data_IF_215262786973
#
_entry.id   IF_215262786973
#
_cell.length_a   1.000
_cell.length_b   1.000
_cell.length_c   1.000
_cell.angle_alpha   90.00
_cell.angle_beta   90.00
_cell.angle_gamma   90.00
#
_symmetry.space_group_name_H-M   'P 1'
#
loop_
_entity.id
_entity.type
_entity.pdbx_description
1 polymer ?
#
# COMPACT_ATOMS: atom_id res chain seq x y z
N UNK A 1 10.65 0.46 -7.04
CA UNK A 1 10.21 1.87 -5.99
C UNK A 1 9.63 0.69 -5.30
N UNK A 2 8.26 -0.27 -5.29
CA UNK A 2 7.79 -1.26 -4.05
C UNK A 2 8.59 -2.16 -4.42
N UNK A 3 8.33 -2.80 -3.08
CA UNK A 3 9.44 -4.25 -2.64
C UNK A 3 8.56 -4.98 -2.71
N UNK A 4 7.53 -4.88 -1.67
CA UNK A 4 6.67 -5.83 -1.05
C UNK A 4 5.41 -5.20 -1.46
N UNK A 5 3.87 -5.74 -1.82
CA UNK A 5 2.86 -5.56 -1.70
C UNK A 5 1.62 -6.76 -1.26
N UNK A 6 0.53 -5.94 -0.66
CA UNK A 6 -0.46 -6.45 -0.25
C UNK A 6 -1.86 -5.71 -1.17
N UNK A 7 -2.81 -6.90 -1.62
CA UNK A 7 -3.68 -6.41 -2.10
C UNK A 7 -5.30 -7.04 -1.59
N UNK A 8 -5.67 -6.40 -0.95
CA UNK A 8 -6.86 -6.55 0.00
C UNK A 8 -8.30 -5.33 -0.04
N UNK A 9 -9.03 -5.96 0.28
CA UNK A 9 -10.76 -5.32 0.43
C UNK A 9 -11.79 -5.59 1.01
N UNK A 10 -11.44 -6.49 2.46
CA UNK A 10 -12.05 -7.49 3.23
C UNK A 10 -12.82 -6.70 3.54
N UNK A 11 -14.10 -6.49 3.55
CA UNK A 11 -15.61 -6.00 3.79
C UNK A 11 -15.85 -4.27 2.96
N UNK A 12 -14.99 -4.11 2.14
CA UNK A 12 -14.60 -2.68 1.49
C UNK A 12 -15.21 -2.98 0.37
N UNK A 13 -15.46 -1.72 -0.50
CA UNK A 13 -16.54 -1.61 -2.01
C UNK A 13 -15.65 -1.52 -2.54
N UNK A 14 -14.29 -1.45 -2.35
CA UNK A 14 -13.03 -1.72 -3.48
C UNK A 14 -12.02 -2.52 -2.66
N UNK A 15 -10.78 -2.48 -3.88
CA UNK A 15 -9.99 -2.95 -3.10
C UNK A 15 -9.03 -2.13 -2.94
N UNK A 16 -7.86 -2.05 -1.99
CA UNK A 16 -6.50 -1.06 -2.03
C UNK A 16 -5.41 -2.12 -2.45
N UNK A 17 -4.27 -1.36 -2.53
CA UNK A 17 -2.84 -2.34 -2.75
C UNK A 17 -1.95 -1.47 -1.41
N UNK A 18 -1.55 -2.26 -0.49
CA UNK A 18 -0.81 -1.78 0.75
C UNK A 18 0.74 -2.14 0.00
N UNK A 19 2.04 -0.94 0.06
CA UNK A 19 2.80 -1.13 -0.88
C UNK A 19 3.94 -1.11 0.46
N UNK A 20 5.03 -1.99 0.32
CA UNK A 20 6.48 -1.39 1.18
C UNK A 20 7.00 -0.86 0.29
N UNK A 21 7.67 0.37 0.14
CA UNK A 21 8.90 1.02 -0.54
C UNK A 21 10.06 0.05 -1.00
N UNK A 22 10.51 0.29 -1.63
CA UNK A 22 12.24 -0.08 -1.55
C UNK A 22 13.20 0.12 -0.67
N UNK A 23 13.79 -0.49 -0.36
CA UNK A 23 14.78 -0.01 1.73
C UNK A 23 15.52 0.75 1.08
N UNK A 24 16.44 1.03 -0.16
CA UNK A 24 17.13 2.02 -0.67
C UNK A 24 16.22 3.44 -0.61
N UNK A 25 14.97 3.60 -0.35
CA UNK A 25 14.19 4.62 -0.91
C UNK A 25 13.26 5.47 0.42
N UNK A 26 13.03 4.04 1.48
CA UNK A 26 12.57 4.30 2.32
C UNK A 26 13.37 5.78 3.31
N UNK A 27 14.64 5.32 3.34
CA UNK A 27 14.97 7.07 4.23
C UNK A 27 14.82 8.33 3.28
N UNK A 28 15.04 7.69 2.18
CA UNK A 28 14.88 9.43 0.96
C UNK A 28 13.73 9.97 0.85
N UNK A 29 12.37 9.19 1.33
CA UNK A 29 11.60 9.62 0.95
C UNK A 29 10.79 11.13 2.59
N UNK A 30 12.12 11.07 3.13
CA UNK A 30 11.69 12.67 4.16
C UNK A 30 12.02 13.46 3.54
N UNK A 31 12.54 13.43 2.46
CA UNK A 31 13.07 14.65 0.92
C UNK A 31 11.53 15.05 0.44
N UNK A 32 10.35 16.28 0.72
CA UNK A 32 9.76 16.39 0.22
C UNK A 32 9.53 16.36 -1.95
N UNK A 33 10.55 16.47 -2.32
CA UNK A 33 10.88 16.25 -3.50
C UNK A 33 10.85 15.01 -3.88
N UNK A 34 11.60 13.79 -3.01
CA UNK A 34 11.58 12.39 -3.20
C UNK A 34 10.20 11.81 -3.04
N UNK A 35 9.61 12.50 -1.96
CA UNK A 35 8.23 11.68 -1.38
C UNK A 35 7.09 11.86 -2.58
N UNK A 36 7.04 13.49 -3.00
CA UNK A 36 6.38 13.87 -4.26
C UNK A 36 6.54 13.36 -5.54
N UNK A 37 7.74 12.98 -5.71
CA UNK A 37 7.70 11.87 -7.18
C UNK A 37 7.74 10.57 -6.54
N UNK A 38 7.51 9.97 -5.39
CA UNK A 38 7.16 8.63 -5.43
C UNK A 38 5.64 8.70 -5.29
N UNK A 39 4.84 9.75 -4.79
CA UNK A 39 3.38 9.64 -4.87
C UNK A 39 2.89 10.01 -6.53
N UNK A 40 3.58 10.69 -7.52
CA UNK A 40 3.17 10.84 -8.40
C UNK A 40 3.57 9.20 -9.12
N UNK A 41 4.76 8.43 -9.27
CA UNK A 41 5.34 7.56 -9.35
C UNK A 41 3.62 6.46 -9.53
N UNK A 42 3.28 6.00 -7.83
CA UNK A 42 2.19 5.70 -7.68
C UNK A 42 0.81 5.55 -8.24
N UNK A 43 0.81 7.09 -8.02
CA UNK A 43 -0.68 7.64 -8.94
C UNK A 43 -0.52 7.40 -10.46
N UNK A 44 0.42 6.96 -10.90
CA UNK A 44 0.14 6.98 -12.14
C UNK A 44 0.21 5.14 -11.88
N UNK A 45 1.03 4.66 -11.71
CA UNK A 45 1.07 3.12 -11.14
C UNK A 45 -0.15 2.55 -10.85
N UNK A 46 -1.52 3.50 -10.23
CA UNK A 46 -2.74 2.88 -9.87
C UNK A 46 -3.85 2.92 -11.46
N UNK A 47 -3.51 4.24 -11.97
CA UNK A 47 -4.00 4.28 -13.22
C UNK A 47 -3.31 3.37 -14.49
N UNK A 48 -2.46 2.82 -14.39
CA UNK A 48 -2.20 1.77 -15.43
C UNK A 48 -2.37 0.34 -14.80
N UNK A 49 -2.73 0.19 -13.79
CA UNK A 49 -3.00 -1.60 -13.20
C UNK A 49 -4.45 -1.14 -13.51
N UNK A 50 -5.25 -0.11 -12.94
CA UNK A 50 -6.73 -0.12 -13.06
C UNK A 50 -7.33 -0.02 -14.41
N UNK A 51 -6.45 0.18 -15.47
CA UNK A 51 -6.71 0.28 -17.18
C UNK A 51 -6.90 -1.15 -17.55
N UNK A 52 -6.39 -1.97 -17.13
CA UNK A 52 -6.40 -3.62 -17.18
C UNK A 52 -7.27 -4.07 -16.66
N UNK A 53 -7.92 -3.91 -15.96
CA UNK A 53 -8.97 -4.42 -15.05
C UNK A 53 -9.83 -4.24 -15.05
N UNK A 54 -11.03 -5.50 -14.92
CA UNK A 54 -12.17 -4.74 -14.85
C UNK A 54 -13.06 -3.89 -13.86
N UNK A 55 -13.99 -3.04 -14.06
CA UNK A 55 -14.92 -2.51 -13.11
C UNK A 55 -14.65 -2.73 -11.64
N UNK A 56 -15.07 -3.91 -11.56
CA UNK A 56 -15.08 -4.44 -9.96
C UNK A 56 -13.91 -4.59 -9.42
N UNK A 57 -12.84 -5.13 -10.56
CA UNK A 57 -11.75 -5.22 -9.36
C UNK A 57 -10.53 -4.04 -9.54
N UNK A 58 -10.30 -3.19 -10.18
CA UNK A 58 -9.76 -1.75 -10.16
C UNK A 58 -10.02 -1.41 -8.87
N UNK A 59 -8.65 -1.33 -8.33
CA UNK A 59 -8.21 -0.66 -6.51
C UNK A 59 -8.66 0.64 -6.70
N UNK A 60 -8.97 1.28 -5.38
CA UNK A 60 -9.51 2.70 -5.32
C UNK A 60 -8.33 3.53 -4.96
N UNK A 61 -7.52 2.82 -4.09
CA UNK A 61 -6.25 3.79 -3.38
C UNK A 61 -4.73 2.72 -3.62
N UNK A 62 -4.07 2.84 -3.36
CA UNK A 62 -2.74 2.54 -3.21
C UNK A 62 -2.29 3.43 -1.17
N UNK A 63 -1.55 2.61 -0.42
CA UNK A 63 -1.17 3.16 0.60
C UNK A 63 -0.05 2.88 1.02
N UNK A 64 1.15 3.55 1.24
CA UNK A 64 1.96 3.41 1.50
C UNK A 64 2.61 3.10 2.96
N UNK A 65 3.04 1.66 3.55
CA UNK A 65 3.29 1.33 4.61
C UNK A 65 4.25 2.03 5.30
N UNK A 66 3.82 2.57 7.16
CA UNK A 66 4.94 3.34 7.79
C UNK A 66 6.46 3.04 7.81
N UNK A 67 6.51 1.74 7.55
CA UNK A 67 7.65 0.55 8.26
C UNK A 67 7.26 -0.59 7.14
N UNK A 68 8.86 -1.19 7.15
CA UNK A 68 9.00 -2.37 6.23
C UNK A 68 8.02 -3.86 6.94
N UNK A 69 7.68 -4.36 6.18
CA UNK A 69 7.36 -5.91 7.15
C UNK A 69 8.31 -6.82 6.98
N UNK A 70 8.49 -7.14 7.96
CA UNK A 70 9.90 -7.97 8.36
C UNK A 70 9.15 -9.10 9.78
N UNK A 71 10.27 -10.25 9.38
CA UNK A 71 9.52 -11.31 10.49
C UNK A 71 9.53 -10.78 11.78
N UNK A 72 10.91 -9.84 12.38
CA UNK A 72 10.75 -9.33 13.73
C UNK A 72 9.22 -8.97 13.95
N UNK A 73 8.70 -7.78 13.30
CA UNK A 73 7.44 -7.17 13.13
C UNK A 73 6.19 -8.09 12.83
N UNK A 74 6.28 -9.37 12.67
CA UNK A 74 5.47 -10.26 12.61
C UNK A 74 4.25 -10.43 11.20
N UNK A 75 5.09 -9.23 10.28
CA UNK A 75 4.34 -8.83 9.14
C UNK A 75 4.75 -10.49 7.84
N UNK A 76 5.68 -11.06 8.53
CA UNK A 76 6.60 -11.77 7.79
C UNK A 76 6.73 -13.60 8.23
N UNK A 77 6.48 -14.07 7.62
CA UNK A 77 7.39 -15.80 7.76
C UNK A 77 8.61 -15.59 8.06
N UNK A 78 9.25 -16.62 9.14
CA UNK A 78 10.68 -17.25 8.89
C UNK A 78 11.44 -17.22 7.54
N UNK A 79 10.13 -17.70 6.46
CA UNK A 79 10.56 -18.16 5.55
C UNK A 79 10.16 -16.51 4.28
N UNK A 80 9.62 -15.45 4.96
CA UNK A 80 9.97 -14.24 4.10
C UNK A 80 8.06 -14.43 3.72
N UNK A 81 7.31 -15.30 3.83
CA UNK A 81 5.93 -15.24 3.04
C UNK A 81 5.38 -13.82 3.89
N UNK A 82 4.04 -13.35 3.40
CA UNK A 82 3.27 -12.49 3.88
C UNK A 82 2.27 -12.91 4.64
N UNK A 83 2.22 -12.82 6.07
CA UNK A 83 1.21 -13.00 6.79
C UNK A 83 -0.41 -12.04 6.63
N UNK A 84 -0.78 -12.00 5.18
CA UNK A 84 -1.61 -11.66 5.15
C UNK A 84 -2.81 -10.78 6.18
N UNK A 85 -3.40 -12.18 7.44
CA UNK A 85 -4.39 -11.57 8.59
C UNK A 85 -3.93 -10.66 9.29
N UNK A 86 -2.33 -11.20 9.64
CA UNK A 86 -2.04 -10.11 10.85
C UNK A 86 -1.72 -8.59 10.29
N UNK A 87 -1.38 -7.92 9.41
CA UNK A 87 -1.46 -7.04 8.16
C UNK A 87 -2.97 -6.35 8.20
N UNK A 88 -3.59 -7.37 7.43
CA UNK A 88 -5.28 -6.65 7.64
C UNK A 88 -5.75 -6.36 8.68
N UNK A 89 -5.50 -7.05 9.98
CA UNK A 89 -5.45 -6.71 11.79
C UNK A 89 -4.85 -5.39 12.10
N UNK A 90 -3.77 -5.29 11.70
CA UNK A 90 -3.23 -4.31 12.13
C UNK A 90 -3.97 -2.93 11.10
N UNK A 91 -4.09 -2.93 10.22
CA UNK A 91 -4.67 -1.80 9.14
C UNK A 91 -6.19 -1.48 9.18
N UNK A 92 -6.79 -2.76 9.84
CA UNK A 92 -8.36 -2.65 10.07
C UNK A 92 -8.63 -1.29 10.55
N UNK A 93 -8.72 -0.68 11.85
CA UNK A 93 -8.93 0.36 12.55
C UNK A 93 -9.05 1.97 11.50
N UNK A 94 -8.16 1.71 10.31
CA UNK A 94 -7.53 2.96 9.53
C UNK A 94 -8.30 2.72 8.48
N UNK A 95 -9.77 1.68 8.06
CA UNK A 95 -9.54 1.64 6.67
C UNK A 95 -10.80 2.41 6.18
N UNK A 96 -11.71 2.70 7.02
CA UNK A 96 -12.95 3.57 7.49
C UNK A 96 -12.09 5.27 6.97
N UNK A 97 -11.10 5.72 7.28
CA UNK A 97 -10.53 6.88 7.39
C UNK A 97 -9.93 7.02 6.09
N UNK A 98 -9.47 6.09 5.40
CA UNK A 98 -8.88 5.66 3.81
C UNK A 98 -9.39 6.05 2.69
N UNK A 99 -11.39 4.93 3.10
CA UNK A 99 -11.96 4.83 2.06
C UNK A 99 -12.82 6.50 2.02
N UNK A 100 -12.95 6.82 3.28
CA UNK A 100 -13.62 8.50 3.29
C UNK A 100 -12.91 9.85 2.67
N UNK A 101 -11.43 9.10 2.67
CA UNK A 101 -10.37 10.44 2.03
C UNK A 101 -10.46 10.02 0.56
N UNK A 102 -10.53 11.28 -0.07
CA UNK A 102 -10.32 11.31 -1.94
C UNK A 102 -8.98 11.32 -1.68
N UNK A 103 -8.14 10.30 -2.64
CA UNK A 103 -6.90 10.49 -2.95
C UNK A 103 -6.54 9.40 -3.37
N UNK A 104 -5.71 8.71 -4.38
CA UNK A 104 -4.68 8.05 -4.97
C UNK A 104 -3.71 6.75 -4.43
N UNK A 105 -2.79 8.10 -3.61
CA UNK A 105 -1.84 7.45 -2.75
C UNK A 105 -1.88 7.86 -1.24
N UNK A 106 -2.56 7.52 -0.16
CA UNK A 106 -2.28 7.38 1.26
C UNK A 106 -0.96 7.53 1.85
N UNK A 107 -0.60 8.05 2.74
CA UNK A 107 0.86 7.59 3.43
C UNK A 107 0.44 7.73 5.25
N UNK A 108 0.28 6.85 5.29
CA UNK A 108 0.50 6.70 7.29
C UNK A 108 1.48 5.89 8.08
#
# INVERSE_FOLDING_TARGET
>A
MVELTLVSGVGQVAAYAMVVLAEDLRPKVKDPAVKAKVDSELSQLLKEVNKQLADYEKLQMIVVAPEPWTVENGYLTPTMKIRRARIESAVEPQLDAWYGKKGAVHWV
#
